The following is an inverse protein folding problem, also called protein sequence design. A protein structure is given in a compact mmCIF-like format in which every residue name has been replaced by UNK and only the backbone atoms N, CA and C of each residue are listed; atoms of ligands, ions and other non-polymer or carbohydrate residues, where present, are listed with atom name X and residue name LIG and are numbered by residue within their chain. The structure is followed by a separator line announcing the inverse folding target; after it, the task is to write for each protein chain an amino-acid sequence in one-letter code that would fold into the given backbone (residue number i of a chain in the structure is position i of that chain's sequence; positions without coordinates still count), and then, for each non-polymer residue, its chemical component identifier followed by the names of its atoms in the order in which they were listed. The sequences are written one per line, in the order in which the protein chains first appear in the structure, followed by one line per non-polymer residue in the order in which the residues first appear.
data_IF_351422167737
#
_entry.id   IF_351422167737
#
_cell.length_a   1.000
_cell.length_b   1.000
_cell.length_c   1.000
_cell.angle_alpha   90.00
_cell.angle_beta   90.00
_cell.angle_gamma   90.00
#
_symmetry.space_group_name_H-M   'P 1'
#
loop_
_entity.id
_entity.type
_entity.pdbx_description
1 polymer ?
#
# COMPACT_ATOMS: atom_id res chain seq x y z
N UNK A 1 7.79 -37.00 5.86
CA UNK A 1 8.03 -37.68 6.79
C UNK A 1 7.51 -38.12 7.39
N UNK A 2 6.67 -39.26 7.84
CA UNK A 2 5.29 -39.53 7.89
C UNK A 2 5.39 -39.86 9.35
N UNK A 3 4.76 -39.01 10.60
CA UNK A 3 4.67 -39.89 11.99
C UNK A 3 3.29 -40.28 12.13
N UNK A 4 3.53 -41.66 12.60
CA UNK A 4 2.15 -42.64 13.51
C UNK A 4 1.80 -41.91 14.52
N UNK A 5 0.85 -41.17 14.41
CA UNK A 5 0.15 -40.89 16.11
C UNK A 5 -1.00 -42.77 16.34
N UNK A 6 0.10 -42.94 17.72
CA UNK A 6 -0.90 -44.01 18.17
C UNK A 6 -2.00 -43.00 19.41
N UNK A 7 -3.40 -43.19 19.19
CA UNK A 7 -4.11 -43.02 20.47
C UNK A 7 -4.01 -43.18 21.66
N UNK A 8 -4.03 -42.62 22.54
CA UNK A 8 -4.46 -43.15 23.98
C UNK A 8 -5.28 -41.72 24.67
N UNK A 9 -6.48 -42.39 25.11
CA UNK A 9 -8.02 -41.89 25.36
C UNK A 9 -7.52 -40.54 26.69
N UNK A 10 -8.72 -39.55 26.40
CA UNK A 10 -8.46 -38.72 27.14
C UNK A 10 -8.76 -39.00 28.80
N UNK A 11 -8.16 -37.62 29.69
CA UNK A 11 -8.14 -37.02 30.24
C UNK A 11 -8.71 -35.69 30.25
N UNK A 12 -9.73 -35.38 30.89
CA UNK A 12 -10.43 -34.02 30.69
C UNK A 12 -9.84 -33.13 31.77
N UNK A 13 -8.86 -32.92 31.33
CA UNK A 13 -8.15 -31.69 32.25
C UNK A 13 -8.20 -30.26 31.58
N UNK A 14 -9.40 -29.45 32.07
CA UNK A 14 -9.80 -27.79 31.73
C UNK A 14 -8.33 -27.32 32.22
N UNK A 15 -7.39 -27.50 31.37
CA UNK A 15 -5.96 -26.62 31.57
C UNK A 15 -6.82 -25.76 30.41
N UNK A 16 -6.50 -24.32 31.20
CA UNK A 16 -6.57 -22.85 30.19
C UNK A 16 -5.08 -23.15 28.96
N UNK A 17 -5.17 -23.69 28.52
CA UNK A 17 -4.09 -23.22 27.31
C UNK A 17 -3.65 -22.27 27.37
N UNK A 18 -2.13 -21.95 27.41
CA UNK A 18 -1.47 -21.02 27.54
C UNK A 18 -1.68 -20.52 26.50
N UNK A 19 -2.30 -18.97 26.05
CA UNK A 19 -2.32 -18.49 24.74
C UNK A 19 -0.92 -18.52 24.22
N UNK A 20 -0.32 -19.34 23.21
CA UNK A 20 1.16 -18.96 22.92
C UNK A 20 1.35 -18.27 22.79
N UNK A 21 2.59 -17.62 23.37
CA UNK A 21 3.03 -15.98 22.97
C UNK A 21 3.50 -16.11 21.95
N UNK A 22 3.15 -15.47 20.64
CA UNK A 22 2.94 -15.05 19.36
C UNK A 22 4.38 -14.45 19.72
N UNK A 23 5.78 -15.12 19.14
CA UNK A 23 7.36 -14.68 19.27
C UNK A 23 7.45 -14.94 17.17
N UNK A 24 7.97 -13.56 17.19
CA UNK A 24 8.71 -13.76 15.75
C UNK A 24 9.23 -12.17 15.15
N UNK A 25 9.74 -12.71 14.21
CA UNK A 25 10.03 -11.33 13.39
C UNK A 25 9.00 -11.34 12.04
N UNK A 26 8.33 -9.48 11.76
CA UNK A 26 7.47 -9.40 11.11
C UNK A 26 8.61 -8.81 9.80
N UNK A 27 8.80 -9.08 8.50
CA UNK A 27 9.49 -8.08 7.42
C UNK A 27 8.67 -7.10 6.34
N UNK A 28 8.18 -6.13 6.47
CA UNK A 28 7.90 -5.42 5.23
C UNK A 28 8.27 -4.71 4.70
N UNK A 29 8.48 -4.79 2.67
CA UNK A 29 8.73 -4.25 1.98
C UNK A 29 7.44 -2.78 1.69
N UNK A 30 8.57 -1.25 1.86
CA UNK A 30 7.25 -0.47 1.29
C UNK A 30 8.35 0.56 0.69
N UNK A 31 7.72 2.03 0.19
CA UNK A 31 8.84 2.77 -0.20
C UNK A 31 8.28 4.39 0.50
N UNK A 32 9.32 5.23 0.29
CA UNK A 32 8.86 6.59 0.35
C UNK A 32 7.74 6.94 1.56
N UNK A 33 6.81 7.50 1.83
CA UNK A 33 6.14 8.33 2.72
C UNK A 33 5.57 7.31 4.19
N UNK A 34 5.38 6.02 2.66
CA UNK A 34 4.44 4.72 3.38
C UNK A 34 5.40 4.10 3.97
N UNK A 35 7.06 4.04 3.58
CA UNK A 35 8.00 3.61 4.51
C UNK A 35 7.94 3.99 6.25
N UNK A 36 8.15 5.58 5.85
CA UNK A 36 8.72 6.00 7.03
C UNK A 36 7.45 6.00 7.81
N UNK A 37 5.91 6.53 7.49
CA UNK A 37 5.18 6.65 8.76
C UNK A 37 4.59 4.72 8.97
N UNK A 38 4.51 3.62 8.41
CA UNK A 38 4.91 2.45 9.20
C UNK A 38 5.73 2.28 9.82
N UNK A 39 7.33 2.92 9.81
CA UNK A 39 8.85 2.78 10.98
C UNK A 39 7.81 3.87 12.08
N UNK A 40 7.73 4.82 11.94
CA UNK A 40 6.84 5.87 13.23
C UNK A 40 5.94 4.89 14.17
N UNK A 41 5.13 4.33 12.89
CA UNK A 41 3.90 3.64 13.68
C UNK A 41 4.25 1.79 14.29
N UNK A 42 5.47 1.28 13.49
CA UNK A 42 6.05 -0.27 14.49
C UNK A 42 6.49 0.23 15.44
N UNK A 43 7.22 1.46 15.72
CA UNK A 43 7.65 2.23 16.85
C UNK A 43 6.71 1.65 17.87
N UNK A 44 5.36 2.08 17.92
CA UNK A 44 4.87 1.46 18.86
C UNK A 44 4.50 0.27 19.44
N UNK A 45 4.24 0.06 17.89
CA UNK A 45 3.80 -1.32 17.85
C UNK A 45 4.52 -2.70 18.83
N UNK A 46 6.23 -2.61 18.46
CA UNK A 46 7.00 -3.16 18.97
C UNK A 46 6.67 -2.89 20.44
N UNK A 47 6.86 -1.97 20.95
CA UNK A 47 7.16 -1.38 22.35
C UNK A 47 5.80 -2.65 23.37
N UNK A 48 4.46 -2.34 22.38
CA UNK A 48 3.43 -2.89 23.23
C UNK A 48 3.29 -4.65 23.10
N UNK A 49 4.56 -5.54 21.84
CA UNK A 49 4.15 -6.92 21.44
C UNK A 49 5.78 -6.99 21.61
N UNK A 50 6.52 -6.87 22.41
CA UNK A 50 8.07 -7.22 22.74
C UNK A 50 8.55 -9.01 21.83
N UNK A 51 7.43 -9.55 22.06
CA UNK A 51 7.75 -10.96 21.56
C UNK A 51 7.71 -10.61 19.76
N UNK A 52 7.35 -9.77 19.21
CA UNK A 52 7.06 -9.44 17.59
C UNK A 52 7.82 -8.49 17.59
N UNK A 53 8.71 -8.43 16.22
CA UNK A 53 9.60 -7.37 15.78
C UNK A 53 8.99 -7.26 14.47
N UNK A 54 8.46 -6.41 14.77
CA UNK A 54 8.65 -5.77 12.56
C UNK A 54 9.29 -4.73 12.75
N UNK A 55 9.91 -4.86 11.35
CA UNK A 55 10.83 -4.44 10.73
C UNK A 55 10.48 -3.57 9.44
N UNK A 56 10.53 -2.90 8.73
CA UNK A 56 10.08 -2.01 7.20
C UNK A 56 11.92 -1.81 6.57
N UNK A 57 11.41 -2.17 5.58
CA UNK A 57 12.90 -1.78 4.56
C UNK A 57 12.11 -1.16 3.43
N UNK A 58 12.75 0.15 3.40
CA UNK A 58 12.61 1.16 2.21
C UNK A 58 13.08 0.95 1.12
N UNK A 59 12.79 0.00 -0.45
CA UNK A 59 13.49 -0.55 -1.19
C UNK A 59 13.25 1.02 -2.42
N UNK A 60 12.38 1.77 -2.47
CA UNK A 60 11.71 2.13 -3.72
C UNK A 60 10.83 1.82 -4.39
N UNK A 61 10.18 2.61 -4.77
CA UNK A 61 8.45 1.91 -5.32
C UNK A 61 8.93 0.62 -6.18
N UNK A 62 9.79 0.92 -7.53
CA UNK A 62 9.97 -0.05 -8.54
C UNK A 62 10.76 -1.59 -8.02
N UNK A 63 12.45 -0.65 -7.39
CA UNK A 63 12.14 -2.13 -6.44
C UNK A 63 11.54 -3.06 -5.61
N UNK A 64 10.71 -2.52 -5.38
CA UNK A 64 9.77 -3.17 -4.60
C UNK A 64 8.71 -3.87 -5.26
N UNK A 65 8.46 -3.37 -6.48
CA UNK A 65 7.65 -4.66 -7.52
C UNK A 65 8.35 -5.54 -7.89
N UNK A 66 9.83 -5.38 -8.73
CA UNK A 66 10.02 -5.83 -9.24
C UNK A 66 10.89 -7.44 -8.32
N UNK A 67 11.60 -7.02 -7.01
CA UNK A 67 12.17 -8.11 -5.83
C UNK A 67 10.37 -8.84 -5.37
N UNK A 68 9.04 -8.37 -5.66
CA UNK A 68 8.19 -9.20 -5.23
C UNK A 68 7.60 -9.63 -5.96
N UNK A 69 7.49 -9.32 -7.64
CA UNK A 69 6.86 -10.36 -8.64
C UNK A 69 8.45 -11.16 -9.10
N UNK A 70 9.55 -11.16 -8.75
CA UNK A 70 10.90 -12.13 -9.09
C UNK A 70 10.80 -13.05 -7.31
N UNK A 71 10.24 -12.94 -6.21
CA UNK A 71 9.82 -13.48 -5.57
C UNK A 71 9.21 -14.46 -5.55
N UNK A 72 7.70 -13.66 -6.13
CA UNK A 72 6.46 -14.58 -6.41
C UNK A 72 6.57 -15.95 -7.60
N UNK A 73 7.74 -15.51 -8.89
CA UNK A 73 7.96 -16.21 -9.74
C UNK A 73 8.66 -17.11 -9.28
N UNK A 74 9.69 -17.36 -7.81
CA UNK A 74 10.47 -18.41 -7.24
C UNK A 74 9.76 -19.19 -6.10
N UNK A 75 8.37 -19.16 -6.21
CA UNK A 75 7.26 -19.59 -5.83
C UNK A 75 7.55 -19.01 -3.66
N UNK A 76 7.52 -17.54 -3.77
CA UNK A 76 7.91 -17.19 -2.44
C UNK A 76 8.92 -17.31 -1.76
N UNK A 77 10.16 -17.43 -2.67
CA UNK A 77 11.53 -17.39 -1.54
C UNK A 77 11.86 -15.94 -1.83
N UNK A 78 12.56 -15.49 -0.61
CA UNK A 78 12.96 -14.43 -0.41
C UNK A 78 12.09 -13.21 -0.35
N UNK A 79 10.70 -13.30 -0.43
CA UNK A 79 10.28 -12.41 -0.03
C UNK A 79 9.91 -11.83 1.52
N UNK A 80 9.39 -10.83 1.55
CA UNK A 80 9.08 -10.11 3.11
C UNK A 80 7.65 -10.76 3.42
N UNK A 81 7.04 -10.57 4.94
CA UNK A 81 5.74 -11.24 4.96
C UNK A 81 4.81 -10.33 4.62
N UNK A 82 5.26 -8.80 4.49
CA UNK A 82 3.98 -8.00 4.02
C UNK A 82 4.74 -7.02 2.92
N UNK A 83 3.94 -6.91 1.49
CA UNK A 83 4.31 -5.75 1.06
C UNK A 83 3.87 -5.01 0.55
N UNK A 84 3.98 -3.58 0.31
CA UNK A 84 2.90 -2.27 0.12
C UNK A 84 3.21 -2.26 -1.68
N UNK A 85 1.77 -2.69 -2.13
CA UNK A 85 1.41 -2.51 -3.33
C UNK A 85 0.35 -1.51 -3.82
N UNK A 86 0.14 -0.62 -4.85
CA UNK A 86 -0.40 0.00 -5.81
C UNK A 86 -1.67 -0.45 -5.95
N UNK A 87 -2.67 -0.02 -5.91
CA UNK A 87 -4.21 -0.77 -6.40
C UNK A 87 -3.93 -0.99 -7.85
N UNK A 88 -3.32 -0.22 -9.07
CA UNK A 88 -2.92 -0.72 -10.58
C UNK A 88 -1.90 -1.45 -10.22
N UNK A 89 -1.56 -1.99 -9.56
CA UNK A 89 -0.32 -2.83 -9.68
C UNK A 89 -1.34 -4.47 -9.23
N UNK A 90 -1.66 -3.88 -8.13
CA UNK A 90 -2.59 -5.16 -7.34
C UNK A 90 -2.81 -6.65 -8.48
N UNK A 91 -3.90 -5.84 -9.32
CA UNK A 91 -4.34 -6.84 -10.82
C UNK A 91 -3.02 -7.52 -11.19
N UNK A 92 -1.99 -7.42 -11.60
CA UNK A 92 -0.97 -7.83 -11.91
C UNK A 92 -0.66 -8.93 -11.44
N UNK A 93 -0.53 -9.13 -9.94
CA UNK A 93 0.17 -9.74 -8.95
C UNK A 93 -1.12 -11.10 -8.80
N UNK A 94 -2.28 -10.65 -8.20
CA UNK A 94 -3.60 -12.12 -8.32
C UNK A 94 -3.47 -12.82 -9.82
N UNK A 95 -3.07 -11.91 -10.73
CA UNK A 95 -3.63 -12.90 -11.91
C UNK A 95 -2.53 -13.60 -12.58
N UNK A 96 -1.08 -13.64 -12.59
CA UNK A 96 -0.23 -13.84 -12.42
C UNK A 96 0.45 -15.03 -11.56
N UNK A 97 0.57 -14.59 -10.68
CA UNK A 97 0.76 -15.33 -9.01
C UNK A 97 -0.57 -15.75 -7.82
N UNK A 98 -1.74 -16.31 -8.19
CA UNK A 98 -2.77 -16.18 -7.40
C UNK A 98 -2.49 -17.11 -6.00
N UNK A 99 -0.97 -17.92 -5.94
CA UNK A 99 -0.93 -18.61 -5.01
C UNK A 99 0.22 -18.03 -4.14
N UNK A 100 0.84 -16.84 -4.76
CA UNK A 100 1.83 -16.35 -3.73
C UNK A 100 1.23 -15.38 -2.72
N UNK A 101 0.31 -15.11 -2.50
CA UNK A 101 -0.37 -14.12 -1.67
C UNK A 101 -1.64 -15.29 -0.73
N UNK A 102 -1.39 -14.66 0.47
CA UNK A 102 -1.89 -15.86 1.45
C UNK A 102 -3.94 -14.76 1.29
N UNK A 103 -4.89 -15.38 1.38
CA UNK A 103 -6.06 -15.18 1.72
C UNK A 103 -6.37 -14.42 3.03
N UNK A 104 -6.26 -13.27 3.34
CA UNK A 104 -6.89 -12.32 4.55
C UNK A 104 -7.88 -13.25 5.56
N UNK A 105 -8.93 -13.25 4.56
CA UNK A 105 -10.22 -14.16 5.72
C UNK A 105 -9.22 -14.88 6.16
N UNK A 106 -8.25 -15.70 6.31
CA UNK A 106 -7.92 -17.13 6.72
C UNK A 106 -6.79 -16.26 8.29
N UNK A 107 -6.95 -14.93 8.35
CA UNK A 107 -5.93 -14.14 9.24
C UNK A 107 -6.98 -13.48 10.01
N UNK A 108 -8.51 -13.64 9.65
CA UNK A 108 -9.33 -12.54 10.39
C UNK A 108 -9.41 -11.31 9.95
N UNK A 109 -9.52 -11.28 8.80
CA UNK A 109 -10.25 -9.95 7.88
C UNK A 109 -11.48 -10.13 7.13
N UNK A 110 -12.23 -9.55 8.13
CA UNK A 110 -13.89 -9.82 8.25
C UNK A 110 -14.53 -8.26 7.05
N UNK A 111 -15.96 -9.17 6.96
CA UNK A 111 -16.51 -8.22 6.44
C UNK A 111 -16.94 -7.17 6.97
N UNK A 112 -16.31 -6.92 8.71
CA UNK A 112 -16.70 -5.86 9.26
C UNK A 112 -15.80 -5.03 9.58
N UNK A 113 -14.18 -5.41 8.85
CA UNK A 113 -13.24 -4.79 8.51
C UNK A 113 -13.38 -4.34 7.02
N UNK A 114 -14.15 -5.21 6.19
CA UNK A 114 -13.93 -4.13 4.76
C UNK A 114 -15.03 -3.38 4.65
N UNK A 115 -16.11 -3.37 5.40
CA UNK A 115 -17.01 -2.02 5.62
C UNK A 115 -16.27 -1.01 6.39
N UNK A 116 -15.10 -0.69 7.24
CA UNK A 116 -13.97 0.49 7.11
C UNK A 116 -13.72 1.29 5.92
N UNK A 117 -13.31 0.91 4.97
CA UNK A 117 -12.94 1.21 3.58
C UNK A 117 -13.81 1.80 2.89
N UNK A 118 -13.64 2.63 1.73
CA UNK A 118 -14.46 2.71 0.75
C UNK A 118 -14.59 1.61 -0.62
N UNK A 119 -15.69 1.08 -1.22
CA UNK A 119 -16.08 -0.23 -1.79
C UNK A 119 -14.83 0.34 -3.31
N UNK A 120 -14.44 1.55 -3.62
CA UNK A 120 -13.46 1.48 -4.35
C UNK A 120 -11.67 1.20 -4.07
N UNK A 121 -11.85 1.12 -3.10
CA UNK A 121 -10.03 0.81 -2.56
C UNK A 121 -10.11 -0.27 -2.34
N UNK A 122 -11.21 -1.45 -2.35
CA UNK A 122 -11.15 -2.79 -2.26
C UNK A 122 -11.30 -3.72 -3.60
N UNK A 123 -11.95 -3.11 -4.58
CA UNK A 123 -12.45 -3.49 -5.78
C UNK A 123 -11.43 -4.34 -6.55
N UNK A 124 -9.85 -4.20 -6.41
CA UNK A 124 -8.65 -4.78 -6.96
C UNK A 124 -8.07 -5.64 -5.89
N UNK A 125 -8.50 -5.44 -4.64
CA UNK A 125 -7.77 -6.43 -3.64
C UNK A 125 -8.84 -7.54 -3.04
N UNK A 126 -9.99 -7.77 -3.35
CA UNK A 126 -11.03 -9.18 -3.79
C UNK A 126 -11.13 -9.61 -4.89
N UNK A 127 -10.32 -10.48 -4.96
CA UNK A 127 -11.22 -11.22 -6.13
C UNK A 127 -11.64 -12.61 -5.47
N UNK A 128 -12.69 -13.09 -6.28
CA UNK A 128 -13.79 -14.16 -6.28
C UNK A 128 -14.00 -14.10 -4.32
N UNK A 129 -13.85 -15.13 -3.87
CA UNK A 129 -13.70 -14.99 -2.29
C UNK A 129 -12.30 -14.81 -1.44
N UNK A 130 -11.47 -14.60 -2.04
CA UNK A 130 -10.16 -13.98 -1.31
C UNK A 130 -9.98 -12.35 -1.28
N UNK A 131 -9.45 -11.95 -0.13
CA UNK A 131 -9.31 -10.94 0.09
C UNK A 131 -7.60 -10.84 -0.30
N UNK A 132 -6.87 -10.24 -1.24
CA UNK A 132 -5.24 -10.25 -1.06
C UNK A 132 -4.54 -9.75 -0.44
N UNK A 133 -5.07 -8.25 -0.23
CA UNK A 133 -4.84 -7.06 0.23
C UNK A 133 -5.72 -6.84 1.49
N UNK A 134 -5.43 -5.53 2.21
CA UNK A 134 -6.21 -4.59 2.95
C UNK A 134 -5.82 -3.49 2.15
N UNK A 135 -6.95 -2.53 2.28
CA UNK A 135 -6.56 -0.63 2.15
C UNK A 135 -5.96 -0.17 2.61
N UNK A 136 -4.53 0.79 2.67
CA UNK A 136 -3.97 1.52 3.82
C UNK A 136 -4.05 3.23 3.47
N UNK A 137 -4.27 3.49 2.44
CA UNK A 137 -4.44 4.92 2.46
C UNK A 137 -5.11 5.04 0.68
N UNK A 138 -5.66 6.29 -0.06
CA UNK A 138 -6.08 6.61 -0.91
C UNK A 138 -5.64 8.18 -1.42
N UNK A 139 -5.28 7.78 -2.78
CA UNK A 139 -4.49 9.51 -3.36
C UNK A 139 -4.97 9.80 -4.44
N UNK A 140 -6.28 10.34 -4.07
CA UNK A 140 -6.86 11.31 -4.87
C UNK A 140 -5.95 12.10 -5.92
N UNK A 141 -5.94 12.33 -7.24
CA UNK A 141 -5.22 12.80 -7.62
C UNK A 141 -6.04 14.81 -7.94
N UNK A 142 -5.33 15.61 -7.44
CA UNK A 142 -5.64 16.96 -7.04
C UNK A 142 -4.31 18.03 -7.45
N UNK A 143 -5.12 19.14 -8.29
CA UNK A 143 -3.78 20.27 -9.06
C UNK A 143 -3.60 21.21 -7.88
N UNK A 144 -2.42 21.13 -7.15
CA UNK A 144 -1.77 22.41 -6.27
C UNK A 144 -1.73 23.48 -7.56
N UNK A 145 -2.20 24.89 -6.98
CA UNK A 145 -1.50 25.74 -8.21
C UNK A 145 -0.92 27.34 -7.30
N UNK A 146 -0.37 27.74 -7.72
CA UNK A 146 0.24 29.14 -7.14
C UNK A 146 -0.53 30.26 -7.76
N UNK A 147 -1.16 30.52 -6.93
CA UNK A 147 -2.44 31.42 -6.54
C UNK A 147 -1.83 32.82 -7.19
N UNK A 148 -0.92 33.17 -6.34
CA UNK A 148 -0.42 34.69 -7.17
C UNK A 148 0.00 34.63 -8.76
N UNK A 149 0.30 33.89 -9.26
CA UNK A 149 0.96 33.30 -10.25
C UNK A 149 -0.74 33.79 -11.37
N UNK A 150 -1.45 32.79 -11.11
CA UNK A 150 -2.63 32.87 -11.78
C UNK A 150 -3.30 34.29 -11.35
N UNK A 151 -3.77 35.03 -10.33
CA UNK A 151 -3.94 36.26 -10.51
C UNK A 151 -3.37 37.46 -10.96
N UNK A 152 -2.15 36.97 -11.19
CA UNK A 152 -1.48 38.47 -11.84
C UNK A 152 -1.52 37.82 -13.81
N UNK A 153 -1.50 36.26 -13.67
CA UNK A 153 -2.33 36.35 -15.34
C UNK A 153 -4.01 36.53 -15.41
N UNK A 154 -4.76 36.82 -14.46
CA UNK A 154 -5.94 36.95 -14.91
C UNK A 154 -6.80 35.43 -14.86
N UNK A 155 -6.10 34.74 -14.55
CA UNK A 155 -6.57 33.54 -15.00
C UNK A 155 -7.86 32.99 -13.41
N UNK A 156 -8.79 33.01 -13.64
CA UNK A 156 -9.87 31.64 -12.92
C UNK A 156 -9.74 30.66 -12.97
N UNK A 157 -8.88 29.97 -11.70
CA UNK A 157 -8.65 28.32 -11.76
C UNK A 157 -9.68 27.75 -11.94
N UNK A 158 -11.39 27.78 -11.41
CA UNK A 158 -12.49 27.26 -11.63
C UNK A 158 -13.23 27.63 -13.05
N UNK A 159 -12.62 28.11 -13.96
CA UNK A 159 -12.56 27.96 -14.64
C UNK A 159 -12.19 27.02 -16.03
N UNK A 160 -10.89 26.28 -15.40
CA UNK A 160 -10.88 25.11 -15.98
C UNK A 160 -11.38 24.04 -16.18
N UNK A 161 -11.74 23.63 -17.50
CA UNK A 161 -12.28 22.42 -17.19
C UNK A 161 -12.09 21.40 -18.34
N UNK A 162 -11.26 21.89 -19.21
CA UNK A 162 -10.92 21.05 -20.15
C UNK A 162 -9.29 21.15 -20.22
N UNK A 163 -8.74 20.28 -21.08
CA UNK A 163 -7.29 20.32 -21.18
C UNK A 163 -6.88 21.74 -21.98
N UNK A 164 -8.09 21.65 -23.17
CA UNK A 164 -7.59 22.87 -23.53
C UNK A 164 -7.81 24.20 -23.11
N UNK A 165 -8.29 24.48 -21.75
CA UNK A 165 -8.55 25.42 -20.49
C UNK A 165 -7.21 25.65 -20.27
N UNK A 166 -6.51 24.21 -19.81
CA UNK A 166 -4.94 24.10 -19.07
C UNK A 166 -4.69 24.65 -19.88
N UNK A 167 -4.20 24.59 -21.49
CA UNK A 167 -2.95 24.79 -22.01
C UNK A 167 -3.63 26.41 -22.33
N UNK A 168 -4.94 26.79 -22.41
CA UNK A 168 -4.80 27.96 -22.39
C UNK A 168 -4.31 29.09 -21.27
N UNK A 169 -4.76 28.59 -20.23
CA UNK A 169 -4.73 28.92 -19.01
C UNK A 169 -3.07 29.08 -18.65
N UNK A 170 -2.14 28.08 -18.96
CA UNK A 170 -0.74 27.84 -18.84
C UNK A 170 -0.39 28.84 -19.66
N UNK A 171 -0.28 29.11 -20.99
CA UNK A 171 -0.01 30.09 -21.94
C UNK A 171 -0.49 31.85 -21.42
N UNK A 172 -1.22 32.17 -20.63
CA UNK A 172 -1.40 33.35 -20.39
C UNK A 172 -0.41 33.10 -18.86
N UNK A 173 -0.53 32.46 -18.17
CA UNK A 173 0.24 32.71 -16.92
C UNK A 173 1.80 32.46 -17.15
N UNK A 174 2.29 31.52 -17.92
CA UNK A 174 3.48 32.15 -18.61
C UNK A 174 3.74 33.68 -18.95
N UNK A 175 3.22 33.90 -19.89
CA UNK A 175 2.91 35.26 -20.65
C UNK A 175 3.63 36.61 -19.25
N UNK A 176 2.51 36.26 -17.89
CA UNK A 176 2.58 37.73 -17.06
C UNK A 176 3.51 36.49 -16.03
N UNK A 177 4.30 35.55 -16.02
CA UNK A 177 5.42 35.45 -15.61
C UNK A 177 6.62 34.83 -16.52
N UNK A 178 7.33 35.95 -16.10
CA UNK A 178 8.73 35.33 -16.99
C UNK A 178 9.56 34.41 -16.54
N UNK A 179 9.68 33.02 -17.19
CA UNK A 179 10.53 32.10 -16.59
C UNK A 179 9.72 31.02 -16.08
N UNK A 180 8.39 31.19 -15.91
CA UNK A 180 7.20 30.43 -15.29
C UNK A 180 6.93 29.21 -16.52
N UNK A 181 6.89 28.09 -16.27
CA UNK A 181 5.81 26.91 -16.82
C UNK A 181 4.68 26.58 -16.21
N UNK A 182 3.78 25.79 -16.57
CA UNK A 182 2.85 25.41 -15.93
C UNK A 182 2.87 24.05 -17.03
N UNK A 183 3.28 22.83 -15.89
CA UNK A 183 3.29 21.41 -16.17
C UNK A 183 2.25 21.05 -15.45
N UNK A 184 2.03 19.33 -16.05
CA UNK A 184 0.98 18.50 -15.52
C UNK A 184 1.74 17.57 -14.86
N UNK A 185 3.31 17.47 -15.02
CA UNK A 185 4.47 16.82 -14.65
C UNK A 185 5.00 17.08 -13.10
N UNK A 186 5.47 16.44 -12.02
CA UNK A 186 6.44 17.11 -11.71
C UNK A 186 8.05 16.53 -12.47
N UNK A 187 8.54 17.42 -11.92
CA UNK A 187 9.98 16.87 -13.30
C UNK A 187 11.43 16.80 -12.00
N UNK A 188 11.23 16.93 -10.86
CA UNK A 188 11.75 16.98 -9.64
C UNK A 188 12.50 15.48 -9.16
N UNK A 189 12.17 14.94 -10.13
CA UNK A 189 11.93 12.99 -9.82
C UNK A 189 11.32 12.15 -8.68
N UNK A 190 10.97 13.27 -8.54
CA UNK A 190 10.34 12.78 -7.15
C UNK A 190 8.64 11.96 -7.32
N UNK A 191 8.54 11.12 -6.35
CA UNK A 191 7.00 10.57 -6.29
C UNK A 191 6.53 11.19 -4.92
N UNK A 192 6.74 11.68 -4.05
CA UNK A 192 6.24 11.97 -2.83
C UNK A 192 5.81 13.65 -3.50
N UNK A 193 4.54 13.78 -3.10
CA UNK A 193 3.85 15.05 -2.86
C UNK A 193 4.14 15.64 -1.47
#
# INVERSE_FOLDING_TARGET
MRITLSCAALALVLGSAPAFAQSGEITIWSWNVAASSLKATVAGFNKLHPDIKVTVQDLGNQPTYDKSIAGCAAGGVGLPDIVTIENGEAENYWSQFPDCFVDLHTLGYTAEDQKKFPDFKRTELEVGDKAYAMPWDSGPVAAFYRRDFYEKAGVDPASIKTWDDFIAAGKKIQAANPGVSMTNADFNGDTEF
#
